data_IF_709179971878
#
_entry.id   IF_709179971878
#
_cell.length_a   1.000
_cell.length_b   1.000
_cell.length_c   1.000
_cell.angle_alpha   90.00
_cell.angle_beta   90.00
_cell.angle_gamma   90.00
#
_symmetry.space_group_name_H-M   'P 1'
#
loop_
_entity.id
_entity.type
_entity.pdbx_description
1 polymer ?
#
# COMPACT_ATOMS: atom_id res chain seq x y z
N UNK A 1 -36.61 -7.31 -7.20
CA UNK A 1 -34.76 -7.80 -6.77
C UNK A 1 -34.42 -9.22 -7.31
N UNK A 2 -34.23 -9.64 -8.23
CA UNK A 2 -33.81 -10.85 -8.44
C UNK A 2 -32.41 -11.00 -8.35
N UNK A 3 -31.99 -11.84 -7.61
CA UNK A 3 -30.34 -12.59 -6.79
C UNK A 3 -29.35 -12.99 -7.90
N UNK A 4 -28.73 -12.24 -7.55
CA UNK A 4 -27.32 -12.86 -8.50
C UNK A 4 -26.78 -13.95 -8.68
N UNK A 5 -27.73 -15.05 -8.11
CA UNK A 5 -27.15 -16.53 -8.32
C UNK A 5 -28.34 -17.27 -9.13
N UNK A 6 -29.28 -16.55 -9.50
CA UNK A 6 -30.03 -17.18 -10.44
C UNK A 6 -29.19 -17.87 -11.53
N UNK A 7 -28.49 -19.46 -11.73
CA UNK A 7 -27.89 -19.88 -12.57
C UNK A 7 -26.63 -20.20 -12.42
N UNK A 8 -26.44 -20.08 -10.92
CA UNK A 8 -24.89 -21.09 -10.60
C UNK A 8 -25.07 -22.27 -10.20
N UNK A 9 -24.41 -23.31 -11.68
CA UNK A 9 -24.52 -24.38 -11.41
C UNK A 9 -22.67 -24.85 -11.09
N UNK A 10 -22.61 -26.11 -10.01
CA UNK A 10 -21.06 -27.09 -9.61
C UNK A 10 -20.14 -27.27 -10.87
N UNK A 11 -20.83 -27.09 -12.53
CA UNK A 11 -19.80 -27.35 -13.36
C UNK A 11 -19.32 -25.89 -13.33
N UNK A 12 -20.37 -24.93 -13.32
CA UNK A 12 -19.62 -22.92 -13.94
C UNK A 12 -18.57 -22.79 -13.18
N UNK A 13 -18.83 -23.34 -11.69
CA UNK A 13 -17.64 -23.08 -10.47
C UNK A 13 -16.11 -23.46 -10.64
N UNK A 14 -16.44 -24.48 -11.28
CA UNK A 14 -15.51 -25.85 -11.72
C UNK A 14 -14.37 -24.94 -12.92
N UNK A 15 -15.56 -24.42 -13.97
CA UNK A 15 -14.98 -23.53 -15.18
C UNK A 15 -13.80 -22.35 -15.21
N UNK A 16 -15.06 -21.56 -14.02
CA UNK A 16 -14.34 -20.36 -13.12
C UNK A 16 -12.85 -20.09 -12.86
N UNK A 17 -12.30 -21.50 -12.38
CA UNK A 17 -11.60 -21.30 -11.64
C UNK A 17 -10.13 -22.09 -12.40
N UNK A 18 -10.16 -22.63 -13.94
CA UNK A 18 -9.29 -23.48 -14.27
C UNK A 18 -9.50 -22.63 -15.96
N UNK A 19 -9.78 -21.98 -16.20
CA UNK A 19 -9.47 -20.95 -17.45
C UNK A 19 -8.81 -19.97 -16.92
N UNK A 20 -7.23 -19.74 -16.91
CA UNK A 20 -6.15 -18.09 -16.94
C UNK A 20 -6.96 -17.06 -17.59
N UNK A 21 -6.62 -15.85 -17.17
CA UNK A 21 -7.38 -14.80 -17.98
C UNK A 21 -6.79 -14.91 -18.69
N UNK A 22 -7.10 -14.53 -20.39
CA UNK A 22 -6.53 -13.77 -21.71
C UNK A 22 -5.93 -12.72 -20.65
N UNK A 23 -4.42 -12.68 -21.06
CA UNK A 23 -3.20 -11.88 -20.93
C UNK A 23 -4.12 -10.43 -21.99
N UNK A 24 -4.30 -9.44 -21.01
CA UNK A 24 -4.36 -8.34 -21.58
C UNK A 24 -3.47 -7.91 -21.95
N UNK A 25 -3.00 -6.91 -23.72
CA UNK A 25 -1.69 -6.68 -23.85
C UNK A 25 -1.31 -5.22 -22.83
N UNK A 26 -0.15 -5.87 -23.04
CA UNK A 26 0.85 -4.57 -21.81
C UNK A 26 1.08 -3.62 -22.86
N UNK A 27 0.30 -2.43 -22.43
CA UNK A 27 0.53 -1.42 -22.68
C UNK A 27 1.57 -0.08 -22.03
N UNK A 28 2.17 -0.06 -22.40
CA UNK A 28 3.95 1.05 -21.71
C UNK A 28 3.07 2.07 -21.27
N UNK A 29 2.26 2.20 -19.72
CA UNK A 29 1.83 3.53 -19.46
C UNK A 29 3.12 4.83 -19.84
N UNK A 30 2.67 5.83 -19.76
CA UNK A 30 3.97 6.84 -19.98
C UNK A 30 4.20 6.97 -18.54
N UNK A 31 5.45 6.75 -18.55
CA UNK A 31 5.98 7.49 -16.70
C UNK A 31 6.27 9.25 -17.13
N UNK A 32 5.08 9.65 -16.86
CA UNK A 32 4.55 11.17 -16.46
C UNK A 32 5.60 11.83 -15.13
N UNK A 33 6.30 12.45 -14.76
CA UNK A 33 7.11 12.47 -13.82
C UNK A 33 6.10 13.85 -13.12
N UNK A 34 6.22 12.80 -12.16
CA UNK A 34 4.80 13.71 -11.27
C UNK A 34 5.07 15.00 -10.18
N UNK A 35 4.61 16.16 -10.76
CA UNK A 35 4.73 17.25 -9.59
C UNK A 35 3.72 17.24 -8.67
N UNK A 36 4.53 17.38 -7.39
CA UNK A 36 4.18 16.82 -5.89
C UNK A 36 2.55 17.79 -6.16
N UNK A 37 2.22 18.86 -7.52
CA UNK A 37 0.92 19.29 -6.87
C UNK A 37 0.06 18.37 -7.69
N UNK A 38 -0.02 17.40 -8.50
CA UNK A 38 -0.47 16.80 -9.00
C UNK A 38 -1.78 15.63 -8.51
N UNK A 39 -2.00 15.63 -7.51
CA UNK A 39 -2.72 14.95 -6.52
C UNK A 39 -3.37 15.64 -5.03
N UNK A 40 -4.72 15.07 -4.78
CA UNK A 40 -5.48 15.67 -3.42
C UNK A 40 -5.20 15.35 -2.78
N UNK A 41 -4.78 13.94 -2.76
CA UNK A 41 -3.98 13.61 -1.58
C UNK A 41 -2.75 12.43 -1.57
N UNK A 42 -1.59 12.04 -1.11
CA UNK A 42 -0.61 11.15 -1.07
C UNK A 42 -0.98 10.24 0.07
N UNK A 43 -0.72 8.95 -0.17
CA UNK A 43 -0.66 7.99 1.05
C UNK A 43 0.77 6.91 0.92
N UNK A 44 0.95 6.79 2.43
CA UNK A 44 2.76 6.31 2.71
C UNK A 44 1.84 5.12 3.17
N UNK A 45 2.20 3.67 2.92
CA UNK A 45 2.12 2.39 3.42
C UNK A 45 3.32 1.52 3.33
N UNK A 46 3.94 1.22 4.84
CA UNK A 46 4.38 0.24 5.12
C UNK A 46 3.66 -0.76 5.54
N UNK A 47 3.74 -2.14 4.40
CA UNK A 47 3.09 -3.07 4.13
C UNK A 47 3.72 -4.46 5.55
N UNK A 48 2.48 -5.09 6.13
CA UNK A 48 2.83 -6.03 6.91
C UNK A 48 1.24 -6.36 7.76
N UNK A 49 1.46 -7.48 8.80
CA UNK A 49 0.46 -7.58 9.40
C UNK A 49 -0.13 -6.71 10.55
N UNK A 50 1.22 -5.21 11.02
CA UNK A 50 1.14 -4.10 11.28
C UNK A 50 1.30 -3.21 10.14
N UNK A 51 -0.12 -2.85 9.40
CA UNK A 51 0.34 -1.80 8.43
C UNK A 51 0.38 -0.67 8.58
N UNK A 52 1.66 -0.32 9.01
CA UNK A 52 1.47 1.39 8.78
C UNK A 52 0.70 2.29 7.38
N UNK A 53 -0.02 3.28 8.11
CA UNK A 53 -0.62 4.29 6.86
C UNK A 53 -0.66 5.64 7.49
N UNK A 54 -0.30 6.18 6.72
CA UNK A 54 0.06 7.60 6.54
C UNK A 54 -0.79 8.27 5.78
N UNK A 55 -1.53 9.76 5.52
CA UNK A 55 -2.73 10.34 4.18
C UNK A 55 -2.20 11.95 5.04
N UNK A 56 -1.40 12.42 3.47
CA UNK A 56 -1.43 13.80 3.69
C UNK A 56 -2.22 14.60 2.59
N UNK A 57 -3.10 15.36 2.89
CA UNK A 57 -3.83 15.95 2.38
C UNK A 57 -3.88 17.74 2.14
N UNK A 58 -4.09 18.65 1.48
CA UNK A 58 -3.83 19.97 1.46
C UNK A 58 -2.71 20.22 2.42
N UNK A 59 -1.41 19.57 1.95
CA UNK A 59 -0.20 20.24 2.76
C UNK A 59 -0.54 19.62 4.51
N UNK A 60 -1.21 18.54 5.03
CA UNK A 60 -1.23 18.56 6.40
C UNK A 60 -1.50 16.49 6.34
N UNK A 61 -0.68 16.63 7.35
CA UNK A 61 -0.74 14.86 7.86
C UNK A 61 -2.51 14.77 8.25
N UNK A 62 -3.56 14.04 8.02
CA UNK A 62 -4.43 13.71 7.87
C UNK A 62 -4.71 12.72 8.81
N UNK A 63 -3.90 11.66 8.47
CA UNK A 63 -3.68 10.27 9.07
C UNK A 63 -2.15 10.05 9.57
N UNK A 64 -1.90 9.49 10.83
CA UNK A 64 -0.62 8.76 11.08
C UNK A 64 -0.66 7.25 11.42
N UNK A 65 -1.28 6.43 11.63
CA UNK A 65 -1.60 5.11 11.95
C UNK A 65 -0.97 3.60 12.29
N UNK A 66 -1.35 2.73 12.57
CA UNK A 66 -1.49 1.46 12.26
C UNK A 66 -2.72 0.35 12.39
N UNK A 67 -2.29 -0.04 11.31
CA UNK A 67 -3.90 -0.81 11.58
C UNK A 67 -3.66 -1.70 10.58
N UNK A 68 -4.54 -2.73 10.88
CA UNK A 68 -4.68 -4.23 10.18
C UNK A 68 -4.54 -4.37 8.79
N UNK A 69 -3.85 -4.83 7.95
CA UNK A 69 -3.91 -4.93 6.26
C UNK A 69 -5.15 -4.58 6.01
N UNK A 70 -6.18 -5.33 5.90
CA UNK A 70 -7.68 -4.85 5.34
C UNK A 70 -7.96 -4.05 5.64
N UNK A 71 -7.83 -3.14 6.91
CA UNK A 71 -8.46 -1.82 6.80
C UNK A 71 -7.58 -0.90 6.71
N UNK A 72 -6.36 -1.19 6.05
CA UNK A 72 -5.32 0.08 5.39
C UNK A 72 -5.88 -0.07 4.07
N UNK A 73 -6.19 -1.06 3.27
CA UNK A 73 -6.34 -1.35 1.80
C UNK A 73 -7.76 -0.77 1.77
N UNK A 74 -8.60 -0.72 2.56
CA UNK A 74 -9.91 -0.03 2.85
C UNK A 74 -10.01 1.26 2.99
N UNK A 75 -9.00 1.87 3.91
CA UNK A 75 -8.56 3.56 3.72
C UNK A 75 -8.10 3.58 2.76
N UNK A 76 -7.68 3.04 2.23
CA UNK A 76 -6.96 3.69 0.26
C UNK A 76 -8.04 3.61 -0.16
N UNK A 77 -9.38 2.87 -0.74
CA UNK A 77 -10.10 2.97 -1.72
C UNK A 77 -10.85 3.83 -1.09
N UNK A 78 -11.50 4.00 0.50
CA UNK A 78 -12.03 5.39 1.17
C UNK A 78 -11.86 6.39 0.22
N UNK A 79 -9.98 6.77 0.31
CA UNK A 79 -9.63 8.03 -0.27
C UNK A 79 -9.75 8.20 -2.15
N UNK A 80 -9.58 7.09 -2.63
CA UNK A 80 -9.59 7.04 -3.86
C UNK A 80 -10.79 7.51 -4.43
N UNK A 81 -11.91 7.07 -3.63
CA UNK A 81 -13.18 7.23 -3.91
C UNK A 81 -13.43 8.74 -3.66
N UNK A 82 -12.89 9.41 -2.38
CA UNK A 82 -13.84 10.99 -1.71
C UNK A 82 -12.72 11.91 -2.81
N UNK A 83 -11.90 11.58 -3.44
CA UNK A 83 -10.60 12.33 -4.79
C UNK A 83 -10.92 11.64 -6.13
N UNK A 84 -12.11 10.78 -6.22
CA UNK A 84 -12.51 10.28 -7.20
C UNK A 84 -11.19 9.96 -8.39
N UNK A 85 -10.50 8.60 -7.37
CA UNK A 85 -8.71 8.36 -8.05
C UNK A 85 -7.61 9.45 -8.10
N UNK A 86 -7.67 10.61 -7.69
CA UNK A 86 -6.62 11.27 -7.95
C UNK A 86 -5.69 11.78 -6.72
N UNK A 87 -5.39 10.13 -6.10
CA UNK A 87 -4.13 9.69 -5.13
C UNK A 87 -3.51 9.52 -5.72
N UNK A 88 -1.97 9.36 -4.72
CA UNK A 88 -1.18 8.41 -5.02
C UNK A 88 -0.90 7.52 -3.68
N UNK A 89 -0.25 6.49 -4.18
CA UNK A 89 0.06 5.60 -2.75
C UNK A 89 1.45 5.34 -3.11
N UNK A 90 2.12 5.69 -2.08
CA UNK A 90 3.46 5.17 -1.87
C UNK A 90 3.72 3.93 -0.99
N UNK A 91 4.21 2.87 -1.34
CA UNK A 91 4.58 1.57 -0.51
C UNK A 91 5.65 1.20 -0.50
N UNK A 92 5.75 1.12 1.11
CA UNK A 92 7.60 0.74 1.21
C UNK A 92 7.69 -1.05 0.63
N UNK A 93 9.06 -0.65 -0.18
CA UNK A 93 8.85 -2.52 -0.69
C UNK A 93 10.37 -2.88 0.09
N UNK A 94 10.02 -4.09 0.55
CA UNK A 94 11.11 -4.20 1.73
C UNK A 94 11.84 -5.48 0.84
N UNK A 95 10.97 -5.98 -0.39
CA UNK A 95 11.83 -7.17 -1.49
C UNK A 95 13.31 -6.70 -1.68
N UNK A 96 13.05 -5.15 -1.53
CA UNK A 96 13.86 -4.14 -1.92
C UNK A 96 15.89 -4.18 -1.17
N UNK A 97 15.51 -4.93 -0.40
CA UNK A 97 16.51 -4.80 1.22
C UNK A 97 17.39 -5.77 0.36
N UNK A 98 18.65 -4.73 0.07
CA UNK A 98 19.77 -5.59 -0.16
C UNK A 98 20.63 -6.17 0.92
N UNK A 99 20.66 -5.49 2.42
CA UNK A 99 21.53 -6.00 3.47
C UNK A 99 20.63 -6.86 4.38
N UNK A 100 20.91 -8.20 4.57
CA UNK A 100 20.34 -9.06 5.16
C UNK A 100 21.93 -9.30 6.24
N UNK A 101 21.39 -8.81 7.63
CA UNK A 101 22.27 -9.20 8.67
C UNK A 101 22.25 -10.75 9.15
N UNK A 102 23.17 -10.73 10.10
CA UNK A 102 23.37 -12.17 10.30
C UNK A 102 22.75 -13.23 11.23
N UNK A 103 21.57 -13.46 10.73
CA UNK A 103 20.52 -14.29 11.56
C UNK A 103 19.50 -14.94 10.45
N UNK A 104 19.71 -16.39 10.32
CA UNK A 104 18.79 -17.52 10.99
C UNK A 104 17.70 -17.80 9.72
N UNK A 105 17.49 -18.89 9.83
CA UNK A 105 16.14 -20.08 9.47
C UNK A 105 14.36 -18.98 9.84
N UNK A 106 14.39 -18.30 11.08
CA UNK A 106 13.14 -17.81 11.31
C UNK A 106 12.91 -16.54 10.39
N UNK A 107 13.89 -16.04 9.24
CA UNK A 107 13.70 -14.66 8.03
C UNK A 107 13.20 -15.37 7.27
N UNK A 108 13.14 -16.45 6.99
CA UNK A 108 13.17 -17.42 5.66
C UNK A 108 11.50 -17.51 5.89
N UNK A 109 10.66 -17.67 6.71
CA UNK A 109 9.43 -17.45 7.43
C UNK A 109 8.88 -16.37 7.18
N UNK A 110 9.52 -15.47 7.38
CA UNK A 110 9.71 -13.68 7.48
C UNK A 110 9.32 -13.05 5.78
N UNK A 111 10.17 -13.63 5.13
CA UNK A 111 10.57 -13.36 3.67
C UNK A 111 9.54 -13.39 2.61
N UNK A 112 8.82 -14.40 2.75
CA UNK A 112 7.65 -14.86 2.00
C UNK A 112 6.61 -14.21 2.19
N UNK A 113 6.25 -13.87 3.57
CA UNK A 113 5.38 -13.30 4.57
C UNK A 113 5.83 -11.48 3.76
N UNK A 114 6.70 -11.39 3.78
CA UNK A 114 6.23 -10.01 3.59
C UNK A 114 6.37 -9.56 1.85
N UNK A 115 7.03 -10.66 1.51
CA UNK A 115 6.69 -10.59 -0.02
C UNK A 115 5.20 -10.81 -0.77
N UNK A 116 4.66 -11.15 -0.34
CA UNK A 116 3.64 -11.99 -0.45
C UNK A 116 2.67 -10.46 -0.17
N UNK A 117 2.68 -9.76 1.16
CA UNK A 117 2.25 -8.22 1.77
C UNK A 117 2.37 -7.60 0.58
N UNK A 118 3.71 -7.16 0.00
CA UNK A 118 4.05 -5.86 -1.06
C UNK A 118 3.30 -6.67 -2.23
N UNK A 119 3.12 -7.74 -2.51
CA UNK A 119 2.59 -8.32 -3.90
C UNK A 119 1.41 -7.98 -3.82
N UNK A 120 0.68 -8.04 -2.53
CA UNK A 120 -1.04 -7.90 -2.70
C UNK A 120 -0.91 -6.46 -2.83
N UNK A 121 -0.58 -5.33 -2.00
CA UNK A 121 -0.56 -3.84 -2.80
C UNK A 121 -0.36 -3.68 -4.27
N UNK A 122 0.77 -4.21 -4.61
CA UNK A 122 0.87 -4.20 -5.81
C UNK A 122 -0.03 -4.38 -6.96
N UNK A 123 -0.59 -5.62 -6.69
CA UNK A 123 -1.86 -6.31 -7.64
C UNK A 123 -3.27 -5.62 -7.61
N UNK A 124 -3.68 -4.93 -6.16
CA UNK A 124 -4.76 -4.05 -5.89
C UNK A 124 -5.09 -2.57 -6.65
N UNK A 125 -3.58 -2.18 -5.81
CA UNK A 125 -3.60 -0.61 -6.16
C UNK A 125 -3.35 -0.90 -8.06
N UNK A 126 -2.88 -1.82 -9.13
CA UNK A 126 -2.75 -1.77 -10.24
C UNK A 126 -4.54 -2.66 -10.60
N UNK A 127 -4.79 -3.18 -9.98
CA UNK A 127 -6.82 -3.40 -10.19
C UNK A 127 -7.07 -2.37 -10.27
N UNK A 128 -7.16 -1.57 -9.17
CA UNK A 128 -7.98 -0.19 -8.55
C UNK A 128 -7.68 0.68 -9.94
N UNK A 129 -6.70 0.71 -10.61
CA UNK A 129 -6.08 1.86 -11.46
C UNK A 129 -5.45 3.23 -10.32
N UNK A 130 -5.00 2.90 -9.32
CA UNK A 130 -4.57 4.04 -8.70
C UNK A 130 -2.75 3.85 -8.95
N UNK A 131 -3.01 5.41 -9.05
CA UNK A 131 -1.40 5.50 -9.04
C UNK A 131 -0.48 5.28 -7.69
N UNK A 132 1.05 4.79 -7.73
CA UNK A 132 1.51 4.07 -6.98
C UNK A 132 3.30 3.89 -7.07
N UNK A 133 3.92 4.17 -6.48
CA UNK A 133 4.84 3.36 -6.48
C UNK A 133 5.42 2.73 -5.17
N UNK A 134 6.32 2.01 -5.88
CA UNK A 134 6.80 0.84 -4.70
C UNK A 134 8.25 1.56 -4.38
N UNK A 135 8.62 1.87 -2.46
CA UNK A 135 9.67 2.58 -2.93
C UNK A 135 10.56 1.70 -1.48
N UNK A 136 11.90 1.81 -2.27
CA UNK A 136 13.07 1.16 -1.70
C UNK A 136 13.12 1.66 0.02
N UNK A 137 13.57 0.32 1.15
CA UNK A 137 13.48 1.00 2.13
C UNK A 137 14.50 1.81 3.16
N UNK A 138 15.91 1.86 2.23
CA UNK A 138 16.28 2.96 2.72
C UNK A 138 15.86 4.81 2.39
N UNK A 139 14.94 4.86 1.94
CA UNK A 139 13.97 6.22 1.73
C UNK A 139 13.39 6.37 3.11
N UNK A 140 13.21 5.52 3.66
CA UNK A 140 12.27 5.59 4.57
C UNK A 140 12.97 5.83 6.35
N UNK A 141 13.20 6.97 7.26
CA UNK A 141 13.63 7.33 8.38
C UNK A 141 12.87 6.82 9.78
N UNK A 142 13.58 5.56 10.44
CA UNK A 142 13.25 5.28 11.39
C UNK A 142 13.79 6.66 12.37
N UNK A 143 12.44 6.73 12.84
CA UNK A 143 12.73 8.07 13.93
C UNK A 143 11.94 7.86 15.36
N UNK A 144 12.53 8.54 16.46
CA UNK A 144 11.37 8.08 17.38
C UNK A 144 10.16 8.17 17.48
N UNK A 145 9.30 8.35 18.57
CA UNK A 145 7.84 9.66 18.48
C UNK A 145 8.54 10.82 18.70
N UNK A 146 9.53 11.47 19.51
CA UNK A 146 9.41 12.63 20.13
C UNK A 146 10.50 13.23 18.59
N UNK A 147 11.03 12.19 18.50
CA UNK A 147 12.10 13.02 17.04
C UNK A 147 10.76 13.34 15.76
N UNK A 148 10.00 12.64 15.61
CA UNK A 148 8.80 12.61 14.61
C UNK A 148 7.92 13.54 15.25
N UNK A 149 7.41 13.66 16.22
CA UNK A 149 6.85 14.74 16.65
C UNK A 149 7.61 16.08 16.81
N UNK A 150 8.81 16.55 17.13
CA UNK A 150 9.40 17.62 16.49
C UNK A 150 9.50 18.16 14.97
N UNK A 151 9.86 17.20 13.85
CA UNK A 151 9.53 17.58 12.24
C UNK A 151 8.24 17.92 12.13
N UNK A 152 7.67 16.64 12.83
CA UNK A 152 6.30 16.97 11.82
C UNK A 152 4.96 18.20 12.45
N UNK A 153 5.18 18.27 13.80
CA UNK A 153 4.16 18.73 14.47
C UNK A 153 3.18 17.53 14.75
N UNK A 154 3.39 16.86 14.28
CA UNK A 154 2.64 15.32 15.38
C UNK A 154 2.52 15.20 16.40
N UNK A 155 1.35 15.23 17.22
CA UNK A 155 0.83 15.36 18.37
C UNK A 155 0.31 13.70 18.66
N UNK A 156 -0.03 13.32 17.93
CA UNK A 156 -0.56 11.58 17.87
C UNK A 156 0.35 10.84 18.39
N UNK A 157 0.08 9.36 19.15
CA UNK A 157 0.60 8.27 19.37
C UNK A 157 1.08 7.79 18.24
N UNK A 158 2.62 7.52 17.77
CA UNK A 158 2.88 6.74 16.67
C UNK A 158 3.43 5.69 17.15
N UNK A 159 3.12 4.35 16.33
CA UNK A 159 3.91 2.97 16.27
C UNK A 159 5.45 3.69 15.63
N UNK A 160 6.14 2.95 15.23
CA UNK A 160 7.23 2.57 14.22
C UNK A 160 6.89 2.19 13.22
N UNK A 161 5.90 1.59 12.66
CA UNK A 161 5.23 1.61 10.91
C UNK A 161 4.63 2.54 10.83
N UNK A 162 3.91 3.35 11.76
CA UNK A 162 2.75 4.56 11.35
C UNK A 162 3.81 5.62 10.92
N UNK A 163 5.26 5.76 11.41
CA UNK A 163 6.40 6.89 11.31
C UNK A 163 7.16 6.51 10.07
N UNK A 164 7.28 4.92 9.66
CA UNK A 164 7.35 4.75 8.40
C UNK A 164 7.12 4.96 7.11
N UNK A 165 5.68 4.57 7.46
CA UNK A 165 4.47 5.04 6.17
C UNK A 165 4.57 6.65 5.93
N UNK A 166 4.55 7.36 7.09
CA UNK A 166 4.55 8.56 6.90
C UNK A 166 5.59 9.57 6.40
N UNK A 167 7.08 8.74 6.51
CA UNK A 167 8.43 8.84 5.85
C UNK A 167 8.24 9.08 4.28
N UNK A 168 7.54 8.08 3.51
CA UNK A 168 7.38 8.06 2.50
C UNK A 168 6.42 9.12 2.09
N UNK A 169 5.79 10.03 2.16
CA UNK A 169 5.05 11.42 1.93
C UNK A 169 5.14 12.36 2.82
N UNK A 170 6.53 12.52 3.58
CA UNK A 170 6.80 14.24 4.15
C UNK A 170 8.17 14.80 3.43
#
# INVERSE_FOLDING_TARGET
>A
MMGRFSGWTSESAYDATHRAPAKKKKGKAPVRAVNVRAYDAIIGIDPGTKTGIAVKSEGLLKIVSTEKAWRAHQIVREWAEYYNGNILVRVEDARQRQWFGDTGRERMKGAGSVERDCRIWEEMLTDLGIPFEMVHPKNVKATTAEQFKKITGCTVRTSIHAREAAWLII
#
